data_IF_092751738160
#
_entry.id   IF_092751738160
#
_cell.length_a   1.000
_cell.length_b   1.000
_cell.length_c   1.000
_cell.angle_alpha   90.00
_cell.angle_beta   90.00
_cell.angle_gamma   90.00
#
_symmetry.space_group_name_H-M   'P 1'
#
loop_
_entity.id
_entity.type
_entity.pdbx_description
1 polymer ?
#
# COMPACT_ATOMS: atom_id res chain seq x y z
N UNK A 1 -10.64 -13.43 6.83
CA UNK A 1 -9.52 -13.97 7.77
C UNK A 1 -9.41 -15.80 8.71
N UNK A 2 -8.37 -16.44 8.07
CA UNK A 2 -8.37 -17.55 8.68
C UNK A 2 -7.27 -18.10 7.54
N UNK A 3 -6.90 -17.29 6.99
CA UNK A 3 -5.73 -18.03 5.84
C UNK A 3 -4.28 -17.61 6.17
N UNK A 4 -3.91 -19.17 6.17
CA UNK A 4 -2.18 -19.12 6.76
C UNK A 4 -1.25 -18.21 6.35
N UNK A 5 -0.11 -17.67 6.75
CA UNK A 5 0.49 -16.72 6.82
C UNK A 5 1.45 -17.28 5.28
N UNK A 6 1.37 -18.72 4.83
CA UNK A 6 2.60 -19.61 3.98
C UNK A 6 1.48 -18.73 2.27
N UNK A 7 0.61 -18.51 2.61
CA UNK A 7 -0.21 -18.24 1.06
C UNK A 7 -0.15 -16.61 0.90
N UNK A 8 0.86 -15.70 1.69
CA UNK A 8 1.16 -14.75 1.57
C UNK A 8 2.34 -14.60 0.52
N UNK A 9 3.26 -15.47 1.20
CA UNK A 9 4.99 -15.69 0.84
C UNK A 9 4.67 -16.07 -0.42
N UNK A 10 3.39 -16.67 -1.28
CA UNK A 10 2.97 -17.20 -2.41
C UNK A 10 2.91 -15.73 -3.14
N UNK A 11 2.26 -15.02 -2.56
CA UNK A 11 1.37 -13.67 -3.24
C UNK A 11 2.84 -12.91 -3.42
N UNK A 12 3.17 -12.53 -2.68
CA UNK A 12 4.14 -11.39 -2.07
C UNK A 12 5.77 -11.81 -2.17
N UNK A 13 5.95 -12.74 -2.10
CA UNK A 13 7.47 -13.11 -1.45
C UNK A 13 8.07 -13.44 -0.40
N UNK A 14 8.95 -12.89 -0.44
CA UNK A 14 9.95 -12.91 1.06
C UNK A 14 8.90 -11.53 1.67
N UNK A 15 8.96 -11.14 2.98
CA UNK A 15 8.64 -10.54 4.21
C UNK A 15 9.91 -9.88 3.74
N UNK A 16 10.30 -8.23 4.17
CA UNK A 16 11.47 -7.33 4.46
C UNK A 16 11.23 -6.99 6.03
N UNK A 17 10.37 -7.20 6.71
CA UNK A 17 10.32 -7.67 7.93
C UNK A 17 9.24 -8.60 8.60
N UNK A 18 10.21 -9.58 9.81
CA UNK A 18 9.11 -10.32 10.83
C UNK A 18 10.04 -9.82 12.13
N UNK A 19 8.48 -10.21 12.72
CA UNK A 19 9.52 -9.76 14.04
C UNK A 19 7.78 -10.75 15.19
N UNK A 20 7.92 -10.18 16.09
CA UNK A 20 6.69 -10.63 17.34
C UNK A 20 6.28 -8.93 17.74
N UNK A 21 5.13 -8.79 17.70
CA UNK A 21 4.27 -7.60 18.22
C UNK A 21 4.02 -8.27 20.14
N UNK A 22 5.09 -7.31 20.18
CA UNK A 22 5.77 -7.23 22.08
C UNK A 22 5.13 -5.70 22.16
N UNK A 23 4.89 -4.49 21.47
CA UNK A 23 4.98 -3.05 21.57
C UNK A 23 3.45 -2.54 22.13
N UNK A 24 2.56 -3.56 22.13
CA UNK A 24 1.12 -3.65 22.53
C UNK A 24 1.20 -3.75 24.09
N UNK A 25 -0.05 -3.63 25.00
CA UNK A 25 -0.33 -4.38 26.06
C UNK A 25 -0.33 -5.28 25.97
N UNK A 26 0.43 -6.37 27.16
CA UNK A 26 -0.06 -7.77 27.70
C UNK A 26 -1.22 -8.26 27.46
N UNK A 27 -2.46 -7.61 27.29
CA UNK A 27 -3.62 -7.95 27.84
C UNK A 27 -4.07 -8.62 26.06
N UNK A 28 -3.69 -7.45 25.29
CA UNK A 28 -4.16 -7.00 23.78
C UNK A 28 -3.80 -8.88 23.12
N UNK A 29 -4.81 -8.90 22.61
CA UNK A 29 -4.90 -10.47 21.31
C UNK A 29 -3.90 -10.32 20.45
N UNK A 30 -2.95 -9.30 19.93
CA UNK A 30 -2.02 -8.76 19.29
C UNK A 30 -1.12 -9.22 20.35
N UNK A 31 -0.40 -9.38 21.70
CA UNK A 31 0.37 -9.14 22.02
C UNK A 31 1.19 -11.26 22.00
N UNK A 32 2.71 -11.32 21.49
CA UNK A 32 3.09 -12.21 21.07
C UNK A 32 2.80 -12.94 19.43
N UNK A 33 1.67 -12.19 18.35
CA UNK A 33 1.49 -12.25 17.68
C UNK A 33 2.77 -12.43 16.60
N UNK A 34 3.10 -12.89 15.47
CA UNK A 34 4.00 -12.82 14.55
C UNK A 34 3.55 -11.82 13.83
N UNK A 35 4.42 -10.65 13.73
CA UNK A 35 4.09 -9.58 11.89
C UNK A 35 5.17 -10.04 11.06
N UNK A 36 4.36 -10.16 10.04
CA UNK A 36 5.21 -10.15 8.83
C UNK A 36 4.64 -8.80 8.19
N UNK A 37 5.71 -7.85 7.56
CA UNK A 37 5.71 -6.80 6.50
C UNK A 37 6.08 -6.64 5.44
N UNK A 38 5.64 -7.34 4.03
CA UNK A 38 5.53 -7.28 2.58
C UNK A 38 5.60 -6.02 1.88
N UNK A 39 6.79 -5.88 0.95
CA UNK A 39 6.24 -4.57 0.15
C UNK A 39 6.54 -5.33 -1.38
N UNK A 40 5.42 -4.76 -2.42
CA UNK A 40 5.12 -4.84 -3.68
C UNK A 40 5.33 -3.72 -4.16
N UNK A 41 6.53 -3.18 -5.02
CA UNK A 41 6.61 -2.75 -5.94
C UNK A 41 6.15 -2.55 -7.57
N UNK A 42 4.93 -1.79 -7.52
CA UNK A 42 4.58 -1.85 -9.21
C UNK A 42 5.18 -1.02 -10.29
N UNK A 43 5.13 -1.34 -11.59
CA UNK A 43 5.75 -0.89 -12.64
C UNK A 43 5.34 0.81 -12.26
N UNK A 44 6.84 1.34 -12.84
CA UNK A 44 7.64 3.01 -13.12
C UNK A 44 5.85 3.47 -13.92
N UNK A 45 5.58 4.40 -13.78
CA UNK A 45 4.82 5.40 -14.84
C UNK A 45 4.94 6.63 -14.59
N UNK A 46 4.55 7.62 -15.53
CA UNK A 46 5.24 8.88 -16.12
C UNK A 46 3.87 9.48 -15.83
N UNK A 47 3.41 10.56 -14.80
CA UNK A 47 1.96 10.91 -15.15
C UNK A 47 2.16 12.58 -15.43
N UNK A 48 1.13 13.31 -16.21
CA UNK A 48 0.98 14.49 -16.13
C UNK A 48 0.03 15.00 -14.97
N UNK A 49 0.72 16.14 -14.41
CA UNK A 49 0.28 17.43 -13.08
C UNK A 49 0.54 18.69 -13.48
N UNK A 50 -0.71 19.22 -13.10
CA UNK A 50 -1.30 20.34 -13.74
C UNK A 50 -0.25 21.11 -12.69
N UNK A 51 0.41 21.89 -13.03
CA UNK A 51 1.70 22.46 -12.26
C UNK A 51 1.39 24.47 -12.27
N UNK A 52 0.76 24.96 -13.08
CA UNK A 52 0.18 25.97 -12.97
C UNK A 52 -1.00 26.53 -14.01
N UNK A 53 -1.49 27.67 -13.81
CA UNK A 53 -2.49 28.04 -15.11
C UNK A 53 -1.87 29.35 -15.04
N UNK A 54 -2.21 30.25 -16.33
CA UNK A 54 -2.28 31.86 -16.88
C UNK A 54 -3.16 31.74 -18.06
N UNK A 55 -2.97 33.85 -17.64
CA UNK A 55 -4.06 33.79 -19.10
C UNK A 55 -2.24 34.46 -19.91
N UNK A 56 -2.20 34.22 -20.81
CA UNK A 56 -1.45 34.71 -21.69
C UNK A 56 -2.15 35.79 -23.15
N UNK A 57 -1.61 37.19 -22.61
CA UNK A 57 -2.57 38.36 -23.74
C UNK A 57 -1.48 38.67 -24.84
N UNK A 58 0.24 37.64 -25.29
CA UNK A 58 0.88 38.10 -26.24
C UNK A 58 0.65 38.43 -27.38
N UNK A 59 -0.31 37.50 -27.77
CA UNK A 59 -1.09 36.89 -28.95
C UNK A 59 -2.29 37.86 -29.33
N UNK A 60 -2.66 39.62 -28.80
CA UNK A 60 -3.62 40.42 -28.58
C UNK A 60 -4.89 39.66 -28.01
N UNK A 61 -4.96 38.77 -28.02
CA UNK A 61 -6.05 38.38 -27.28
C UNK A 61 -5.81 37.38 -26.28
N UNK A 62 -6.82 37.43 -25.08
CA UNK A 62 -6.85 36.39 -23.85
C UNK A 62 -6.48 34.81 -24.35
N UNK A 63 -5.66 34.02 -24.00
CA UNK A 63 -5.53 32.33 -23.99
C UNK A 63 -5.15 32.40 -22.46
N UNK A 64 -5.90 30.87 -22.18
CA UNK A 64 -5.84 29.95 -21.21
C UNK A 64 -4.44 29.23 -21.65
N UNK A 65 -3.71 29.22 -20.54
CA UNK A 65 -2.51 28.32 -20.79
C UNK A 65 -2.33 27.29 -19.80
N UNK A 66 -2.34 26.44 -19.77
CA UNK A 66 -2.33 25.38 -18.31
C UNK A 66 -0.71 24.95 -18.70
N UNK A 67 -0.07 24.82 -17.66
CA UNK A 67 1.66 24.21 -17.36
C UNK A 67 1.25 22.56 -17.02
N UNK A 68 1.79 21.62 -17.54
CA UNK A 68 2.10 20.01 -16.98
C UNK A 68 3.41 20.00 -16.71
N UNK A 69 3.45 19.16 -15.81
CA UNK A 69 4.91 18.86 -15.59
C UNK A 69 5.06 16.98 -15.24
N UNK A 70 5.36 16.51 -16.26
CA UNK A 70 5.46 14.43 -16.30
C UNK A 70 6.30 14.74 -14.93
N UNK A 71 5.88 13.87 -14.13
CA UNK A 71 6.18 13.17 -12.89
C UNK A 71 6.16 11.83 -13.43
N UNK A 72 7.84 11.04 -12.48
CA UNK A 72 7.91 9.58 -12.89
C UNK A 72 7.82 9.19 -11.19
N UNK A 73 6.70 8.28 -11.42
CA UNK A 73 5.93 7.55 -10.38
C UNK A 73 6.24 6.10 -10.13
N UNK A 74 6.74 5.77 -9.05
CA UNK A 74 6.59 4.35 -8.51
C UNK A 74 5.81 4.22 -7.56
N UNK A 75 4.77 3.66 -7.73
CA UNK A 75 3.50 2.76 -6.70
C UNK A 75 4.49 1.96 -5.54
N UNK A 76 4.78 2.13 -4.22
CA UNK A 76 4.74 0.71 -3.62
C UNK A 76 3.75 0.60 -2.98
N UNK A 77 3.46 -0.81 -2.79
CA UNK A 77 2.24 -0.87 -1.34
C UNK A 77 2.89 -1.94 -0.37
N UNK A 78 2.37 -1.55 0.64
CA UNK A 78 3.09 -2.27 2.00
C UNK A 78 1.79 -3.08 2.90
N UNK A 79 2.23 -4.22 2.89
CA UNK A 79 1.17 -5.03 3.29
C UNK A 79 1.53 -5.61 4.67
N UNK A 80 1.16 -5.42 5.76
CA UNK A 80 1.21 -5.97 6.99
C UNK A 80 0.43 -7.12 7.56
N UNK A 81 0.98 -8.56 7.99
CA UNK A 81 -0.08 -9.22 8.36
C UNK A 81 0.34 -9.42 9.86
N UNK A 82 -0.86 -9.74 10.87
CA UNK A 82 -0.32 -10.16 12.31
C UNK A 82 -1.11 -11.55 11.98
N UNK A 83 -0.04 -12.66 12.66
CA UNK A 83 -0.69 -14.13 12.72
C UNK A 83 -0.65 -14.71 13.71
N UNK A 84 -1.58 -15.18 14.47
CA UNK A 84 -1.52 -15.92 15.76
C UNK A 84 -0.24 -16.77 15.65
N UNK A 85 0.07 -16.77 17.13
CA UNK A 85 1.65 -17.55 17.27
C UNK A 85 1.93 -18.99 17.37
N UNK A 86 0.46 -19.67 17.35
CA UNK A 86 0.36 -21.17 17.54
C UNK A 86 -0.19 -21.69 15.99
N UNK A 87 -1.16 -20.91 15.30
CA UNK A 87 -1.54 -21.25 14.33
C UNK A 87 -0.97 -20.87 12.87
N UNK A 88 -0.22 -20.12 13.17
CA UNK A 88 0.06 -19.10 11.75
C UNK A 88 -1.08 -18.34 11.07
N UNK A 89 -2.24 -18.95 11.40
CA UNK A 89 -3.54 -18.10 10.72
C UNK A 89 -3.59 -16.88 10.83
N UNK A 90 -3.82 -15.74 9.83
CA UNK A 90 -3.65 -14.63 9.70
C UNK A 90 -4.95 -13.48 10.30
N UNK A 91 -4.66 -13.10 11.69
CA UNK A 91 -6.19 -12.67 12.36
C UNK A 91 -6.53 -11.25 12.13
N UNK A 92 -5.25 -10.66 11.61
CA UNK A 92 -5.57 -9.46 11.02
C UNK A 92 -4.56 -8.94 10.37
N UNK A 93 -4.83 -7.90 9.07
CA UNK A 93 -3.46 -7.37 8.07
C UNK A 93 -3.71 -5.95 8.10
N UNK A 94 -2.86 -5.29 7.70
CA UNK A 94 -3.19 -3.73 7.26
C UNK A 94 -2.24 -3.39 6.14
N UNK A 95 -2.80 -2.51 5.65
CA UNK A 95 -2.35 -2.09 3.23
C UNK A 95 -2.13 -0.64 4.04
N UNK A 96 -1.07 -0.31 3.16
CA UNK A 96 -0.68 1.27 2.84
C UNK A 96 -0.61 1.11 1.67
N UNK A 97 -0.58 2.55 1.00
CA UNK A 97 -0.50 2.48 -0.61
C UNK A 97 -1.60 2.12 -1.32
N UNK A 98 -1.24 2.53 -2.98
CA UNK A 98 -2.26 2.59 -3.85
C UNK A 98 -2.47 0.69 -4.38
N UNK A 99 -2.92 -0.32 -3.38
CA UNK A 99 -2.89 -1.08 -3.74
C UNK A 99 -4.72 -1.41 -3.29
N UNK A 100 -5.71 -1.19 -3.94
CA UNK A 100 -6.94 -1.19 -4.14
C UNK A 100 -6.66 -3.00 -4.23
N UNK A 101 -8.38 -4.00 -3.08
CA UNK A 101 -7.69 -5.08 -3.24
C UNK A 101 -8.87 -5.33 -3.74
N UNK A 102 -8.73 -5.47 -5.14
CA UNK A 102 -9.78 -5.80 -5.78
C UNK A 102 -9.58 -7.54 -6.12
N UNK A 103 -9.51 -8.43 -5.73
CA UNK A 103 -9.65 -9.78 -5.55
C UNK A 103 -9.13 -10.55 -5.09
N UNK A 104 -8.15 -10.67 -4.07
CA UNK A 104 -6.79 -11.69 -3.86
C UNK A 104 -7.91 -12.55 -2.37
N UNK A 105 -9.20 -12.57 -2.21
CA UNK A 105 -9.61 -13.39 -1.04
C UNK A 105 -9.68 -13.01 0.43
N UNK A 106 -8.81 -11.83 0.47
CA UNK A 106 -8.74 -11.62 1.88
C UNK A 106 -9.38 -9.78 2.03
N UNK A 107 -10.51 -9.66 3.03
CA UNK A 107 -11.80 -8.83 3.00
C UNK A 107 -11.56 -7.53 2.09
N UNK A 108 -12.56 -7.18 1.61
CA UNK A 108 -12.35 -5.81 0.98
C UNK A 108 -12.10 -4.74 2.10
N UNK A 109 -11.29 -3.97 2.07
CA UNK A 109 -11.15 -2.35 2.83
C UNK A 109 -11.66 -1.70 2.28
N UNK A 110 -12.16 -1.51 1.40
CA UNK A 110 -13.20 0.19 1.13
C UNK A 110 -12.80 0.78 1.51
N UNK A 111 -11.94 2.24 1.97
CA UNK A 111 -12.74 3.38 1.79
C UNK A 111 -11.21 4.47 1.84
#
# INVERSE_FOLDING_TARGET
>A
MGKNIAEAYKVFGNPWLVGTETKVDPSSKFYGHKFYFFEKRRGAYDQQKLVGSSVDTSQGRPVYVEQYRTERVQPACQIGFWADKNTNIIDYYQVKGDCGWGGLGLGQTFR
#
